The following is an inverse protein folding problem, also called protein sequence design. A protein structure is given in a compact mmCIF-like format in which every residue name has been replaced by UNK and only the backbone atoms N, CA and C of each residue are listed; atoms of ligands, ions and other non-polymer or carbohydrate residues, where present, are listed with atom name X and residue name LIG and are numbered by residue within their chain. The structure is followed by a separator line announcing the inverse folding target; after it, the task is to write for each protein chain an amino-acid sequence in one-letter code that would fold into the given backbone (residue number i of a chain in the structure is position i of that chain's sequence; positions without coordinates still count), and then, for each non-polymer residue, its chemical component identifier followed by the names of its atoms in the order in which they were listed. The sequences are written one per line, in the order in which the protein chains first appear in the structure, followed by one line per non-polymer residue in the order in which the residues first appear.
data_IF_321508250609
#
_entry.id   IF_321508250609
#
_cell.length_a   1.000
_cell.length_b   1.000
_cell.length_c   1.000
_cell.angle_alpha   90.00
_cell.angle_beta   90.00
_cell.angle_gamma   90.00
#
_symmetry.space_group_name_H-M   'P 1'
#
loop_
_entity.id
_entity.type
_entity.pdbx_description
1 polymer ?
#
# COMPACT_ATOMS: atom_id res chain seq x y z
N UNK A 1 12.00 22.66 -13.46
CA UNK A 1 12.09 21.76 -12.92
C UNK A 1 13.33 20.80 -12.23
N UNK A 2 14.34 20.54 -12.79
CA UNK A 2 15.40 19.93 -12.85
C UNK A 2 15.60 20.70 -11.58
N UNK A 3 16.39 21.94 -12.30
CA UNK A 3 17.01 22.67 -11.01
C UNK A 3 16.39 22.93 -9.73
N UNK A 4 15.10 23.21 -9.65
CA UNK A 4 14.44 22.71 -8.61
C UNK A 4 14.32 21.66 -7.55
N UNK A 5 14.37 20.10 -8.03
CA UNK A 5 14.70 19.30 -7.80
C UNK A 5 16.00 18.95 -6.82
N UNK A 6 16.98 19.47 -7.87
CA UNK A 6 18.90 19.30 -7.14
C UNK A 6 18.73 20.12 -6.08
N UNK A 7 18.03 21.36 -6.00
CA UNK A 7 17.91 22.36 -5.10
C UNK A 7 17.54 22.01 -3.68
N UNK A 8 16.85 20.57 -3.46
CA UNK A 8 16.17 20.17 -2.58
C UNK A 8 17.12 19.49 -1.23
N UNK A 9 17.25 20.27 0.44
CA UNK A 9 17.40 19.93 1.01
C UNK A 9 18.48 18.41 1.19
N UNK A 10 19.61 17.93 1.41
CA UNK A 10 19.98 16.68 1.69
C UNK A 10 19.41 15.69 2.62
N UNK A 11 18.79 16.05 3.58
CA UNK A 11 17.56 15.60 4.30
C UNK A 11 16.43 14.62 3.62
N UNK A 12 15.90 15.32 2.30
CA UNK A 12 14.82 15.25 1.54
C UNK A 12 15.74 14.28 0.43
N UNK A 13 16.74 14.14 -0.22
CA UNK A 13 17.53 13.00 -0.78
C UNK A 13 17.99 12.03 -0.23
N UNK A 14 17.78 12.07 1.02
CA UNK A 14 18.30 10.94 2.22
C UNK A 14 16.92 9.68 2.57
N UNK A 15 16.03 10.68 2.86
CA UNK A 15 15.11 10.24 2.78
C UNK A 15 14.06 9.38 1.56
N UNK A 16 14.47 10.16 0.56
CA UNK A 16 13.93 9.15 -0.58
C UNK A 16 14.82 8.21 -0.79
N UNK A 17 15.98 8.29 -0.53
CA UNK A 17 17.14 6.67 -1.03
C UNK A 17 16.94 5.96 0.33
N UNK A 18 16.34 6.55 1.33
CA UNK A 18 15.91 5.54 2.42
C UNK A 18 14.86 4.43 1.66
N UNK A 19 13.55 5.68 1.19
CA UNK A 19 12.56 4.58 0.95
C UNK A 19 12.65 3.84 -0.36
N UNK A 20 13.55 4.12 -1.44
CA UNK A 20 13.83 3.53 -2.75
C UNK A 20 14.35 2.29 -2.21
N UNK A 21 15.55 2.31 -1.25
CA UNK A 21 16.36 1.09 -1.48
C UNK A 21 15.18 0.02 0.29
N UNK A 22 14.55 0.71 0.93
CA UNK A 22 13.67 -0.03 1.45
C UNK A 22 12.65 -0.88 0.57
N UNK A 23 12.01 -0.28 -0.51
CA UNK A 23 10.82 -0.66 -1.45
C UNK A 23 11.59 -1.54 -2.03
N UNK A 24 12.39 -1.53 -2.40
CA UNK A 24 13.74 -2.32 -3.47
C UNK A 24 13.49 -3.50 -2.54
N UNK A 25 13.55 -3.67 -1.07
CA UNK A 25 13.88 -4.83 -0.39
C UNK A 25 12.32 -5.12 0.19
N UNK A 26 12.02 -4.51 0.06
CA UNK A 26 10.38 -5.08 0.13
C UNK A 26 9.17 -5.70 -0.65
N UNK A 27 9.44 -5.30 -2.09
CA UNK A 27 9.27 -5.65 -2.92
C UNK A 27 9.97 -6.49 -3.66
N UNK A 28 11.20 -7.03 -3.35
CA UNK A 28 11.97 -8.33 -3.90
C UNK A 28 10.83 -9.50 -3.00
N UNK A 29 11.01 -9.34 -1.91
CA UNK A 29 9.88 -9.99 -0.93
C UNK A 29 9.04 -10.11 -1.16
N UNK A 30 8.18 -9.16 -1.23
CA UNK A 30 6.14 -9.06 -1.35
C UNK A 30 6.12 -10.12 -2.35
N UNK A 31 6.33 -10.49 -3.82
CA UNK A 31 5.69 -11.16 -4.60
C UNK A 31 6.25 -12.94 -4.64
N UNK A 32 7.36 -13.08 -3.43
CA UNK A 32 7.90 -14.29 -3.39
C UNK A 32 6.74 -14.97 -2.26
N UNK A 33 6.40 -14.13 -1.20
CA UNK A 33 5.64 -14.57 -0.11
C UNK A 33 4.89 -15.50 -0.27
N UNK A 34 3.56 -15.30 -1.20
CA UNK A 34 2.89 -16.34 -1.97
C UNK A 34 3.10 -17.38 -2.23
N UNK A 35 4.23 -17.20 -3.26
CA UNK A 35 5.23 -18.47 -3.93
C UNK A 35 5.76 -19.24 -2.88
N UNK A 36 6.62 -18.90 -1.69
CA UNK A 36 6.73 -19.52 -0.94
C UNK A 36 5.86 -20.18 -0.20
N UNK A 37 4.59 -19.80 0.38
CA UNK A 37 3.62 -20.33 1.24
C UNK A 37 3.05 -21.25 0.42
N UNK A 38 2.86 -21.38 -1.15
CA UNK A 38 2.04 -22.55 -2.09
C UNK A 38 3.08 -23.39 -1.98
N UNK A 39 4.37 -23.03 -2.52
CA UNK A 39 5.40 -24.14 -2.88
C UNK A 39 6.19 -24.93 -2.04
N UNK A 40 6.74 -24.00 -1.29
CA UNK A 40 8.21 -24.56 -0.07
C UNK A 40 6.90 -25.29 1.44
N UNK A 41 6.06 -24.14 1.59
CA UNK A 41 5.24 -24.70 3.22
C UNK A 41 3.89 -25.53 3.06
N UNK A 42 3.43 -25.57 1.76
CA UNK A 42 2.64 -25.94 1.59
C UNK A 42 0.78 -25.94 1.88
N UNK A 43 1.22 -24.22 2.56
CA UNK A 43 -0.02 -22.97 2.95
C UNK A 43 -0.80 -22.87 1.96
N UNK A 44 -2.11 -23.00 2.17
CA UNK A 44 -3.04 -22.95 1.36
C UNK A 44 -3.39 -21.27 1.57
N UNK A 45 -4.56 -20.63 0.92
CA UNK A 45 -5.20 -19.42 0.87
C UNK A 45 -5.57 -18.77 2.05
N UNK A 46 -6.25 -19.31 2.93
CA UNK A 46 -6.51 -19.37 4.64
C UNK A 46 -5.45 -18.72 5.30
N UNK A 47 -4.25 -19.71 4.89
CA UNK A 47 -2.82 -18.98 5.73
C UNK A 47 -2.31 -17.52 5.55
N UNK A 48 -2.87 -17.25 4.08
CA UNK A 48 -2.10 -16.39 3.58
C UNK A 48 -3.26 -15.15 3.65
N UNK A 49 -4.25 -15.92 3.88
CA UNK A 49 -5.46 -14.37 4.33
C UNK A 49 -4.66 -13.42 5.68
N UNK A 50 -4.85 -14.72 6.37
CA UNK A 50 -4.05 -14.20 8.48
C UNK A 50 -3.37 -13.85 7.95
N UNK A 51 -1.98 -14.07 7.69
CA UNK A 51 -0.44 -13.86 7.56
C UNK A 51 -1.02 -11.74 7.20
N UNK A 52 -1.42 -11.87 5.65
CA UNK A 52 -1.73 -10.29 5.52
C UNK A 52 -2.64 -9.63 5.91
N UNK A 53 -3.86 -10.24 6.35
CA UNK A 53 -4.73 -9.36 7.01
C UNK A 53 -4.05 -8.62 8.59
N UNK A 54 -3.69 -9.80 9.26
CA UNK A 54 -3.17 -8.98 10.35
C UNK A 54 -2.00 -8.21 10.07
N UNK A 55 -1.00 -8.43 9.32
CA UNK A 55 0.20 -7.81 8.56
C UNK A 55 -0.05 -6.00 8.47
N UNK A 56 -1.59 -6.24 7.42
CA UNK A 56 -1.76 -4.69 7.09
C UNK A 56 -2.73 -4.07 8.34
N UNK A 57 -3.24 -4.84 8.94
CA UNK A 57 -4.36 -4.15 9.98
C UNK A 57 -3.43 -3.57 10.85
N UNK A 58 -2.03 -3.93 11.12
CA UNK A 58 -0.85 -3.68 12.07
C UNK A 58 -0.34 -3.03 11.73
N UNK A 59 0.10 -2.54 10.74
CA UNK A 59 0.68 -1.56 9.92
C UNK A 59 -0.18 -0.10 9.90
N UNK A 60 -1.89 -0.05 9.37
CA UNK A 60 -2.97 1.04 9.79
C UNK A 60 -2.71 1.21 10.88
N UNK A 61 -2.82 0.45 12.20
CA UNK A 61 -3.05 0.73 13.12
C UNK A 61 -1.64 1.36 14.01
N UNK A 62 -0.62 0.90 13.69
CA UNK A 62 1.14 1.83 14.14
C UNK A 62 0.94 3.03 13.57
N UNK A 63 0.46 3.09 12.04
CA UNK A 63 0.34 4.45 11.58
C UNK A 63 0.02 5.45 12.36
N UNK A 64 -1.18 5.59 12.54
CA UNK A 64 -2.22 6.21 13.15
C UNK A 64 -0.77 6.62 15.08
N UNK A 65 -0.89 5.54 15.23
CA UNK A 65 -0.15 5.69 17.59
C UNK A 65 1.43 6.27 16.76
N UNK A 66 1.75 5.81 15.37
CA UNK A 66 2.76 6.48 15.34
C UNK A 66 3.16 8.01 15.23
N UNK A 67 2.30 8.79 14.70
CA UNK A 67 1.60 10.11 14.99
C UNK A 67 1.67 10.66 16.37
N UNK A 68 0.71 10.16 16.91
CA UNK A 68 0.05 10.74 18.13
C UNK A 68 1.77 10.76 18.82
N UNK A 69 2.00 9.64 18.66
CA UNK A 69 3.66 9.67 19.62
C UNK A 69 4.53 10.12 19.43
N UNK A 70 4.85 10.46 18.20
CA UNK A 70 5.84 11.33 17.79
C UNK A 70 5.22 13.03 17.86
N UNK A 71 4.16 13.46 17.94
CA UNK A 71 3.93 14.67 18.02
C UNK A 71 4.07 14.60 19.87
N UNK A 72 3.96 13.31 20.82
CA UNK A 72 4.05 14.16 22.05
C UNK A 72 5.47 13.92 22.82
N UNK A 73 6.61 12.83 22.07
CA UNK A 73 8.06 12.45 22.34
C UNK A 73 9.12 13.36 21.28
N UNK A 74 8.81 13.49 20.18
CA UNK A 74 9.60 14.40 19.34
C UNK A 74 10.69 13.98 18.55
N UNK A 75 10.88 12.27 19.17
CA UNK A 75 12.53 12.03 18.18
C UNK A 75 11.79 11.06 17.22
N UNK A 76 11.60 11.87 16.17
CA UNK A 76 11.39 11.36 14.93
C UNK A 76 12.43 10.39 14.29
N UNK A 77 13.49 11.47 14.12
CA UNK A 77 14.92 10.12 13.90
C UNK A 77 14.84 8.53 14.50
N UNK A 78 14.61 8.08 15.90
CA UNK A 78 14.75 7.27 16.28
C UNK A 78 13.71 5.94 16.25
N UNK A 79 12.65 6.70 15.67
CA UNK A 79 11.14 6.19 14.97
C UNK A 79 11.59 5.31 13.62
N UNK A 80 12.16 6.33 12.69
CA UNK A 80 12.55 6.30 11.38
C UNK A 80 13.78 5.27 11.66
N UNK A 81 14.61 5.26 12.19
CA UNK A 81 15.42 4.32 12.10
C UNK A 81 15.15 2.88 12.77
N UNK A 82 14.90 2.92 13.79
CA UNK A 82 13.82 1.78 14.18
C UNK A 82 13.32 1.12 13.52
N UNK A 83 11.95 1.67 12.95
CA UNK A 83 11.14 1.05 11.86
C UNK A 83 11.86 0.44 10.96
N UNK A 84 12.90 0.78 9.99
CA UNK A 84 13.59 0.56 9.03
C UNK A 84 14.60 -0.72 9.24
N UNK A 85 15.52 -0.74 10.46
CA UNK A 85 16.05 -1.40 11.11
C UNK A 85 15.24 -2.71 11.44
N UNK A 86 13.62 -2.69 11.90
CA UNK A 86 12.96 -3.85 11.84
C UNK A 86 12.43 -4.87 11.19
N UNK A 87 12.27 -3.83 9.77
CA UNK A 87 11.81 -4.36 8.65
C UNK A 87 13.25 -5.24 8.01
N UNK A 88 14.15 -4.19 7.46
CA UNK A 88 15.57 -4.72 7.07
C UNK A 88 15.69 -6.31 7.74
N UNK A 89 15.96 -6.27 8.95
CA UNK A 89 16.22 -7.56 9.91
C UNK A 89 15.09 -8.73 9.75
N UNK A 90 14.00 -8.45 9.62
CA UNK A 90 12.57 -9.61 9.27
C UNK A 90 13.17 -10.01 8.03
N UNK A 91 13.17 -8.96 6.67
CA UNK A 91 12.55 -10.03 5.45
C UNK A 91 14.01 -11.16 5.18
N UNK A 92 15.06 -10.79 5.69
CA UNK A 92 15.88 -12.26 5.56
C UNK A 92 16.05 -13.42 6.00
N UNK A 93 15.34 -13.21 7.22
CA UNK A 93 14.44 -14.67 8.12
C UNK A 93 13.59 -15.37 7.41
N UNK A 94 13.22 -14.34 6.08
CA UNK A 94 11.96 -15.54 5.46
C UNK A 94 13.30 -16.61 4.93
N UNK A 95 14.15 -17.01 5.05
CA UNK A 95 15.24 -17.92 4.78
C UNK A 95 15.03 -19.00 5.61
N UNK A 96 15.13 -18.97 6.84
CA UNK A 96 14.86 -19.66 8.15
C UNK A 96 13.55 -19.89 8.59
N UNK A 97 12.51 -19.89 7.22
CA UNK A 97 10.72 -19.74 7.96
C UNK A 97 11.00 -21.28 7.83
N UNK A 98 10.11 -22.24 8.56
CA UNK A 98 9.72 -23.80 8.16
C UNK A 98 8.59 -23.73 8.50
N UNK A 99 7.45 -22.88 8.84
CA UNK A 99 6.43 -23.01 8.89
C UNK A 99 5.70 -21.72 8.48
N UNK A 100 3.73 -21.64 8.31
CA UNK A 100 3.91 -20.34 8.21
C UNK A 100 3.33 -19.64 9.21
N UNK A 101 3.44 -20.28 10.17
CA UNK A 101 3.29 -19.37 11.39
C UNK A 101 4.58 -18.28 11.64
N UNK A 102 5.48 -18.97 11.42
CA UNK A 102 6.54 -18.02 11.04
C UNK A 102 6.97 -16.97 10.05
N UNK A 103 6.38 -17.57 8.83
CA UNK A 103 5.91 -16.36 7.72
C UNK A 103 5.27 -15.23 8.63
N UNK A 104 3.96 -15.48 9.57
CA UNK A 104 3.61 -14.68 10.55
C UNK A 104 4.11 -13.42 10.87
N UNK A 105 4.99 -14.11 11.73
CA UNK A 105 5.52 -13.37 13.00
C UNK A 105 6.49 -12.78 12.16
N UNK A 106 7.36 -13.24 10.98
CA UNK A 106 8.16 -12.16 10.04
C UNK A 106 7.75 -11.17 9.54
N UNK A 107 6.09 -11.05 8.70
CA UNK A 107 5.25 -10.52 8.36
C UNK A 107 4.70 -9.29 9.09
N UNK A 108 4.09 -10.01 10.79
CA UNK A 108 4.04 -9.02 11.27
C UNK A 108 5.22 -8.08 11.96
N UNK A 109 6.24 -8.27 12.34
CA UNK A 109 7.52 -8.02 12.64
C UNK A 109 7.94 -6.89 11.29
N UNK A 110 7.74 -6.98 9.70
CA UNK A 110 8.20 -6.30 8.92
C UNK A 110 7.03 -5.08 9.12
N UNK A 111 6.03 -5.00 9.25
CA UNK A 111 4.31 -4.31 9.17
C UNK A 111 4.74 -3.58 10.44
N UNK A 112 4.83 -4.09 11.71
CA UNK A 112 5.38 -2.97 12.53
C UNK A 112 6.20 -2.16 12.32
N UNK A 113 7.94 -2.40 11.94
CA UNK A 113 8.54 -1.50 11.90
C UNK A 113 7.89 -0.59 10.23
N UNK A 114 7.22 -0.80 9.59
CA UNK A 114 6.44 -0.33 8.44
C UNK A 114 4.90 0.88 9.16
N UNK A 115 4.41 0.61 10.24
CA UNK A 115 3.94 1.37 11.03
C UNK A 115 4.48 2.14 11.51
N UNK A 116 5.62 2.25 12.79
CA UNK A 116 6.18 2.87 13.47
C UNK A 116 7.07 3.89 12.72
N UNK A 117 7.50 3.63 11.34
CA UNK A 117 8.39 4.67 10.23
C UNK A 117 7.65 5.71 9.75
N UNK A 118 6.17 5.60 9.28
CA UNK A 118 5.71 5.95 7.90
C UNK A 118 5.21 7.91 8.59
N UNK A 119 4.63 7.82 9.72
CA UNK A 119 4.06 9.15 9.98
C UNK A 119 5.52 9.98 10.66
N UNK A 120 6.45 9.72 10.92
CA UNK A 120 7.70 10.03 11.59
C UNK A 120 8.48 10.63 10.24
N UNK A 121 8.95 9.63 9.32
CA UNK A 121 9.17 10.08 8.28
C UNK A 121 8.40 11.18 7.35
N UNK A 122 7.08 11.00 7.22
CA UNK A 122 6.69 12.48 6.80
C UNK A 122 6.79 13.13 7.44
N UNK A 123 7.19 13.40 8.31
CA UNK A 123 7.00 15.09 9.26
C UNK A 123 8.77 15.29 9.14
N UNK A 124 9.76 14.58 8.81
CA UNK A 124 10.63 14.64 8.93
C UNK A 124 10.95 15.24 7.45
N UNK A 125 10.20 14.91 6.59
CA UNK A 125 9.95 15.25 5.12
C UNK A 125 9.72 16.89 5.05
N UNK A 126 8.30 16.92 5.52
CA UNK A 126 7.57 18.15 5.43
C UNK A 126 8.34 18.94 6.46
N UNK A 127 8.89 18.78 7.34
CA UNK A 127 9.46 19.69 8.11
C UNK A 127 11.21 20.04 7.55
N UNK A 128 11.89 19.48 6.30
CA UNK A 128 12.69 19.52 5.33
C UNK A 128 12.96 20.93 4.54
N UNK A 129 11.56 21.40 3.89
CA UNK A 129 11.42 21.96 3.32
C UNK A 129 10.44 23.69 3.55
N UNK A 130 10.37 24.23 2.81
CA UNK A 130 9.39 25.18 3.35
C UNK A 130 7.94 24.53 2.77
N UNK A 131 6.71 25.38 3.11
CA UNK A 131 6.00 24.97 2.31
C UNK A 131 5.33 24.62 0.83
N UNK A 132 5.42 26.15 0.53
CA UNK A 132 5.83 26.13 -1.22
C UNK A 132 6.57 24.58 -1.90
N UNK A 133 7.86 24.44 -1.20
CA UNK A 133 8.56 23.39 -1.90
C UNK A 133 8.40 21.76 -0.80
N UNK A 134 6.70 21.57 -0.51
CA UNK A 134 6.44 20.36 0.13
C UNK A 134 5.88 19.57 -1.17
N UNK A 135 5.16 19.74 -1.75
CA UNK A 135 4.62 19.32 -2.55
C UNK A 135 5.98 18.39 -3.82
N UNK A 136 7.24 19.21 -4.03
CA UNK A 136 8.36 18.65 -4.62
C UNK A 136 8.73 17.68 -3.88
N UNK A 137 8.95 18.07 -2.37
CA UNK A 137 9.37 16.81 -1.97
C UNK A 137 9.37 15.77 -1.91
N UNK A 138 8.00 15.73 -1.44
CA UNK A 138 7.15 14.46 -1.55
C UNK A 138 7.03 13.98 -2.79
N UNK A 139 7.33 14.57 -3.85
CA UNK A 139 7.00 14.43 -5.41
C UNK A 139 8.08 13.06 -5.91
N UNK A 140 9.40 13.95 -4.99
CA UNK A 140 10.83 13.31 -5.37
C UNK A 140 10.89 11.78 -4.50
N UNK A 141 10.34 11.91 -3.33
CA UNK A 141 10.12 10.75 -2.13
C UNK A 141 9.10 9.84 -3.01
N UNK A 142 7.67 10.03 -3.61
CA UNK A 142 7.25 8.82 -4.07
C UNK A 142 7.36 8.54 -5.39
N UNK A 143 8.72 9.13 -5.79
CA UNK A 143 8.92 8.81 -7.17
C UNK A 143 10.36 7.84 -6.80
N UNK A 144 10.65 8.20 -5.72
CA UNK A 144 12.01 6.95 -5.27
C UNK A 144 11.51 5.81 -5.00
N UNK A 145 10.44 5.58 -3.93
CA UNK A 145 9.54 5.01 -3.59
C UNK A 145 8.97 3.94 -4.68
N UNK A 146 8.60 4.19 -5.73
CA UNK A 146 7.63 3.67 -6.72
C UNK A 146 9.10 3.27 -7.60
N UNK A 147 10.34 3.69 -7.68
CA UNK A 147 11.35 2.79 -8.70
C UNK A 147 11.92 1.83 -7.79
N UNK A 148 12.09 1.74 -6.10
CA UNK A 148 11.97 1.06 -5.37
C UNK A 148 11.32 -0.28 -5.72
N UNK A 149 9.52 -0.26 -5.71
CA UNK A 149 8.72 -0.73 -6.21
C UNK A 149 8.71 -1.38 -7.73
N UNK A 150 9.56 -1.55 -8.40
CA UNK A 150 10.18 -2.14 -9.52
C UNK A 150 11.41 -2.73 -9.41
N UNK A 151 12.31 -2.29 -8.83
CA UNK A 151 13.46 -2.49 -8.79
C UNK A 151 13.75 -3.97 -8.08
N UNK A 152 13.20 -3.62 -6.76
CA UNK A 152 12.83 -5.16 -5.81
C UNK A 152 12.39 -6.63 -7.05
N UNK A 153 11.02 -6.42 -7.85
CA UNK A 153 10.36 -7.42 -8.11
C UNK A 153 11.40 -8.10 -9.65
N UNK A 154 11.80 -7.03 -9.93
CA UNK A 154 13.14 -6.87 -11.03
C UNK A 154 13.84 -8.32 -10.57
N UNK A 155 14.55 -7.77 -9.46
CA UNK A 155 15.70 -8.48 -9.06
C UNK A 155 15.59 -9.67 -8.79
N UNK A 156 14.07 -9.89 -7.62
CA UNK A 156 13.64 -11.19 -7.58
C UNK A 156 13.33 -12.02 -8.54
N UNK A 157 13.26 -11.52 -9.62
CA UNK A 157 12.81 -12.23 -11.32
C UNK A 157 13.92 -12.85 -12.10
N UNK A 158 15.25 -11.82 -11.83
CA UNK A 158 16.72 -12.49 -12.59
C UNK A 158 17.62 -13.57 -11.55
N UNK A 159 16.87 -13.52 -10.23
CA UNK A 159 17.52 -14.41 -9.33
C UNK A 159 17.08 -16.06 -9.83
N UNK A 160 15.82 -15.56 -9.49
CA UNK A 160 14.86 -16.69 -10.23
C UNK A 160 15.27 -17.50 -11.56
N UNK A 161 15.19 -16.57 -12.27
CA UNK A 161 15.22 -17.25 -13.66
C UNK A 161 16.83 -17.72 -13.85
N UNK A 162 17.83 -17.51 -13.17
CA UNK A 162 18.80 -17.98 -13.31
C UNK A 162 19.41 -19.21 -12.35
N UNK A 163 17.83 -20.02 -11.52
CA UNK A 163 17.74 -21.05 -11.00
C UNK A 163 17.97 -21.16 -9.63
N UNK A 164 18.33 -19.47 -9.12
CA UNK A 164 18.52 -19.78 -7.35
C UNK A 164 16.90 -20.14 -6.29
N UNK A 165 17.01 -20.64 -5.69
CA UNK A 165 16.39 -21.56 -5.10
C UNK A 165 15.42 -20.36 -4.17
N UNK A 166 13.94 -19.88 -4.94
CA UNK A 166 12.79 -19.53 -4.07
C UNK A 166 13.72 -18.66 -3.08
N UNK A 167 13.85 -19.87 -1.66
CA UNK A 167 14.60 -19.21 -0.29
C UNK A 167 15.75 -18.68 -0.50
N UNK A 168 16.62 -18.60 -1.06
CA UNK A 168 17.51 -18.14 -0.61
C UNK A 168 17.60 -16.82 -1.51
N UNK A 169 16.62 -15.92 -2.31
CA UNK A 169 16.22 -15.24 -2.93
C UNK A 169 15.83 -13.99 -1.91
N UNK A 170 15.49 -14.19 -0.65
CA UNK A 170 15.08 -13.88 0.61
C UNK A 170 16.19 -13.21 1.13
N UNK A 171 17.66 -13.91 1.31
CA UNK A 171 18.86 -13.80 1.41
C UNK A 171 19.33 -12.21 0.97
N UNK A 172 18.89 -12.12 -0.30
CA UNK A 172 19.41 -10.83 -1.64
C UNK A 172 18.91 -9.27 -0.89
N UNK A 173 17.41 -9.43 -0.20
CA UNK A 173 17.06 -8.71 0.60
C UNK A 173 18.38 -7.98 2.07
N UNK A 174 19.33 -8.77 2.35
CA UNK A 174 20.49 -8.16 3.33
C UNK A 174 20.83 -6.85 2.73
N UNK A 175 21.19 -6.97 1.41
CA UNK A 175 22.13 -5.90 0.33
C UNK A 175 20.96 -4.51 0.76
N UNK A 176 20.33 -4.35 0.35
CA UNK A 176 19.40 -3.20 0.66
C UNK A 176 18.83 -3.00 1.71
N UNK A 177 18.69 -3.52 2.73
CA UNK A 177 17.94 -3.71 3.74
C UNK A 177 19.60 -2.46 4.70
N UNK A 178 20.79 -3.56 4.52
CA UNK A 178 21.68 -2.90 4.98
C UNK A 178 21.97 -0.90 4.50
N UNK A 179 21.41 -1.14 3.51
CA UNK A 179 21.92 0.27 2.88
C UNK A 179 21.05 1.17 3.36
N UNK A 180 19.79 0.33 3.30
CA UNK A 180 18.66 1.27 4.17
C UNK A 180 18.73 1.70 5.28
N UNK A 181 19.16 1.15 6.23
CA UNK A 181 19.74 1.21 7.80
C UNK A 181 20.79 2.21 7.70
N UNK A 182 21.95 1.89 7.21
CA UNK A 182 23.14 3.37 6.84
C UNK A 182 22.46 4.41 6.98
N UNK A 183 21.83 4.70 5.51
CA UNK A 183 21.36 5.91 5.06
C UNK A 183 20.32 6.53 5.90
N UNK A 184 19.42 5.45 6.86
CA UNK A 184 18.48 6.03 7.96
C UNK A 184 18.91 6.55 9.11
N UNK A 185 20.34 6.19 9.29
CA UNK A 185 21.27 6.50 10.83
C UNK A 185 21.98 8.02 10.72
N UNK A 186 22.37 7.90 9.11
CA UNK A 186 22.53 9.33 8.66
C UNK A 186 22.01 10.72 8.32
N UNK A 187 21.04 10.02 8.68
CA UNK A 187 19.29 11.12 8.79
C UNK A 187 20.48 12.17 10.37
N UNK A 188 20.14 13.72 10.05
CA UNK A 188 20.12 14.51 10.88
C UNK A 188 18.91 14.70 11.43
N UNK A 189 18.46 14.40 12.71
CA UNK A 189 17.35 15.20 13.48
C UNK A 189 17.18 16.59 13.45
N UNK A 190 16.32 17.29 13.17
CA UNK A 190 16.38 18.38 12.94
C UNK A 190 15.86 18.75 14.15
N UNK A 191 16.15 20.28 14.99
CA UNK A 191 15.77 20.52 16.41
C UNK A 191 14.34 20.69 16.58
N UNK A 192 13.57 19.97 17.18
CA UNK A 192 11.88 19.84 17.58
C UNK A 192 11.68 20.92 17.68
N UNK A 193 10.92 21.47 16.55
CA UNK A 193 10.61 22.92 16.56
C UNK A 193 8.68 21.77 17.59
N UNK A 194 8.74 22.91 18.74
CA UNK A 194 7.36 22.25 19.39
C UNK A 194 6.27 22.51 18.81
N UNK A 195 5.19 21.57 18.14
CA UNK A 195 3.89 21.91 17.30
C UNK A 195 3.37 23.05 17.91
N UNK A 196 2.88 23.32 17.10
CA UNK A 196 2.04 24.85 17.44
C UNK A 196 0.75 24.42 17.83
N UNK A 197 -0.13 24.95 19.25
CA UNK A 197 -1.21 24.42 19.54
C UNK A 197 -1.94 23.70 18.26
N UNK A 198 -1.80 22.15 17.93
CA UNK A 198 -2.95 21.18 17.73
C UNK A 198 -4.01 21.48 17.99
N UNK A 199 -5.19 21.64 17.83
CA UNK A 199 -6.56 21.20 18.24
C UNK A 199 -6.47 19.74 18.83
N UNK A 200 -6.96 19.66 19.64
CA UNK A 200 -7.07 18.24 20.21
C UNK A 200 -7.24 17.17 18.96
N UNK A 201 -6.94 16.36 18.54
CA UNK A 201 -7.95 15.35 17.54
C UNK A 201 -8.65 14.68 18.52
N UNK A 202 -10.24 14.99 17.79
CA UNK A 202 -11.37 14.58 18.51
C UNK A 202 -11.75 13.05 17.43
N UNK A 203 -11.68 12.02 18.07
CA UNK A 203 -12.41 11.26 17.71
C UNK A 203 -13.77 10.89 17.05
N UNK A 204 -14.37 12.12 17.85
CA UNK A 204 -15.60 12.20 17.32
C UNK A 204 -15.86 12.04 15.84
N UNK A 205 -16.45 11.09 15.50
CA UNK A 205 -17.17 10.88 13.86
C UNK A 205 -18.61 11.93 13.92
N UNK A 206 -19.03 12.07 14.99
CA UNK A 206 -20.54 12.92 14.92
C UNK A 206 -19.63 14.31 13.87
N UNK A 207 -19.56 14.80 14.43
CA UNK A 207 -19.02 15.82 14.51
C UNK A 207 -18.80 16.28 12.55
N UNK A 208 -18.39 14.85 11.91
CA UNK A 208 -18.50 15.00 10.70
C UNK A 208 -19.63 15.00 9.68
N UNK A 209 -19.61 15.97 8.22
CA UNK A 209 -21.00 15.94 7.17
C UNK A 209 -21.16 14.43 7.51
N UNK A 210 -22.66 14.43 6.98
CA UNK A 210 -23.25 13.37 6.17
C UNK A 210 -22.59 12.50 5.46
N UNK A 211 -22.21 13.33 4.00
CA UNK A 211 -21.65 12.72 2.80
C UNK A 211 -20.24 12.14 3.17
N UNK A 212 -19.47 12.67 4.17
CA UNK A 212 -17.90 12.03 4.86
C UNK A 212 -18.76 10.46 5.24
N UNK A 213 -19.41 10.50 6.39
CA UNK A 213 -19.53 9.38 7.06
C UNK A 213 -20.48 8.05 6.25
N UNK A 214 -20.77 8.88 5.06
CA UNK A 214 -21.77 7.89 4.03
C UNK A 214 -20.29 7.35 3.27
N UNK A 215 -19.28 7.89 2.84
CA UNK A 215 -18.16 7.49 1.67
C UNK A 215 -17.46 7.17 2.68
N UNK A 216 -17.21 6.92 3.90
CA UNK A 216 -16.52 5.76 5.09
C UNK A 216 -17.19 4.70 4.78
N UNK A 217 -18.39 4.53 5.00
CA UNK A 217 -19.16 2.90 4.98
C UNK A 217 -18.84 2.56 3.51
N UNK A 218 -18.70 3.21 2.47
CA UNK A 218 -18.88 2.88 1.30
C UNK A 218 -17.24 2.32 0.96
N UNK A 219 -16.29 2.93 1.53
CA UNK A 219 -15.05 2.80 1.32
C UNK A 219 -15.10 1.34 2.21
N UNK A 220 -15.41 1.44 3.75
CA UNK A 220 -15.51 -0.21 4.26
C UNK A 220 -15.77 -1.19 3.16
N UNK A 221 -17.12 -0.82 2.19
CA UNK A 221 -17.45 -1.82 1.77
C UNK A 221 -16.71 -2.23 0.55
N UNK A 222 -16.44 -1.54 -0.43
CA UNK A 222 -14.84 -1.71 -1.28
C UNK A 222 -14.31 -2.44 -0.34
N UNK A 223 -12.95 -1.79 0.89
CA UNK A 223 -12.08 -2.38 1.69
C UNK A 223 -12.62 -3.63 2.04
N UNK A 224 -13.94 -3.92 1.94
CA UNK A 224 -14.16 -5.80 2.52
C UNK A 224 -13.67 -6.53 1.13
N UNK A 225 -13.89 -6.11 -0.22
CA UNK A 225 -14.06 -6.89 -1.49
C UNK A 225 -12.24 -6.99 -1.96
N UNK A 226 -11.36 -5.64 -1.28
CA UNK A 226 -10.21 -5.37 -1.68
C UNK A 226 -9.16 -5.87 -0.72
N UNK A 227 -9.04 -7.55 -1.35
CA UNK A 227 -8.23 -8.06 -0.04
C UNK A 227 -6.84 -7.81 -0.19
N UNK A 228 -5.66 -8.75 0.46
CA UNK A 228 -4.39 -8.50 -0.42
C UNK A 228 -3.82 -8.84 -1.62
N UNK A 229 -2.83 -8.17 -2.47
CA UNK A 229 -2.60 -8.16 -3.98
C UNK A 229 -1.71 -9.67 -3.77
N UNK A 230 -1.43 -10.21 -2.83
CA UNK A 230 -0.77 -11.19 -2.92
C UNK A 230 -1.47 -12.55 -3.24
N UNK A 231 -2.84 -12.70 -3.05
CA UNK A 231 -3.78 -13.36 -3.94
C UNK A 231 -4.00 -13.54 -5.41
N UNK A 232 -3.55 -12.43 -5.97
CA UNK A 232 -3.76 -12.02 -7.03
C UNK A 232 -2.63 -12.71 -7.74
N UNK A 233 -0.75 -12.60 -6.83
CA UNK A 233 -0.21 -13.32 -7.18
C UNK A 233 0.00 -15.02 -7.42
N UNK A 234 -0.87 -15.28 -6.06
CA UNK A 234 -1.15 -16.69 -5.99
C UNK A 234 -1.93 -17.29 -7.21
N UNK A 235 -3.03 -16.12 -7.28
CA UNK A 235 -3.74 -16.81 -8.67
C UNK A 235 -3.08 -17.06 -9.75
N UNK A 236 -2.06 -15.97 -10.39
CA UNK A 236 -1.45 -15.71 -11.33
C UNK A 236 -0.55 -17.09 -11.27
N UNK A 237 0.54 -17.83 -10.13
CA UNK A 237 0.81 -19.39 -9.89
C UNK A 237 -0.29 -20.12 -10.87
N UNK A 238 -1.56 -19.91 -9.95
CA UNK A 238 -1.85 -21.47 -9.90
C UNK A 238 -3.04 -21.16 -11.67
N UNK A 239 -2.88 -20.04 -12.51
CA UNK A 239 -2.97 -20.24 -13.50
C UNK A 239 -2.11 -20.57 -14.44
N UNK A 240 -1.11 -20.95 -13.93
CA UNK A 240 0.52 -21.60 -15.03
C UNK A 240 1.74 -20.68 -15.38
N UNK A 241 1.29 -19.30 -14.73
CA UNK A 241 2.47 -18.65 -14.68
C UNK A 241 3.77 -19.08 -14.25
N UNK A 242 5.02 -19.20 -14.38
CA UNK A 242 6.48 -19.74 -13.93
C UNK A 242 6.64 -18.29 -13.05
N UNK A 243 7.54 -19.34 -11.71
CA UNK A 243 7.31 -18.54 -10.32
C UNK A 243 8.22 -17.27 -10.94
N UNK A 244 9.58 -17.35 -11.51
CA UNK A 244 10.30 -16.39 -11.92
C UNK A 244 8.96 -15.20 -12.36
N UNK A 245 7.95 -15.44 -13.06
CA UNK A 245 7.63 -14.44 -14.14
C UNK A 245 6.58 -13.64 -13.26
N UNK A 246 6.46 -14.87 -12.10
CA UNK A 246 5.20 -13.48 -11.18
C UNK A 246 5.90 -12.34 -10.45
N UNK A 247 6.96 -12.28 -9.94
CA UNK A 247 7.54 -10.97 -9.72
C UNK A 247 7.59 -10.02 -10.80
N UNK A 248 7.71 -10.25 -12.17
CA UNK A 248 7.44 -9.45 -13.39
C UNK A 248 6.62 -8.76 -13.61
N UNK A 249 5.28 -9.90 -13.08
CA UNK A 249 3.88 -9.17 -13.42
C UNK A 249 3.50 -8.17 -12.64
N UNK A 250 3.76 -8.35 -10.52
CA UNK A 250 3.89 -7.38 -10.07
C UNK A 250 4.87 -6.01 -10.36
N UNK A 251 6.03 -6.26 -11.19
CA UNK A 251 6.74 -4.97 -11.61
C UNK A 251 5.90 -4.10 -12.51
N UNK A 252 5.33 -4.96 -13.86
CA UNK A 252 4.37 -4.58 -14.88
C UNK A 252 3.25 -3.53 -13.79
N UNK A 253 2.36 -4.09 -12.76
CA UNK A 253 1.48 -4.01 -12.45
C UNK A 253 1.92 -2.07 -11.68
N UNK A 254 3.24 -2.03 -11.08
CA UNK A 254 3.69 -1.50 -10.18
C UNK A 254 4.04 -0.06 -11.09
N UNK A 255 4.95 -0.41 -12.16
CA UNK A 255 5.51 0.32 -13.20
C UNK A 255 4.03 1.24 -13.74
N UNK A 256 3.51 0.47 -14.39
CA UNK A 256 1.67 1.53 -14.95
C UNK A 256 1.09 2.26 -14.02
N UNK A 257 1.34 2.09 -12.81
CA UNK A 257 0.97 2.60 -11.80
C UNK A 257 1.64 3.81 -11.37
N UNK A 258 2.90 3.64 -11.36
CA UNK A 258 3.79 4.80 -11.22
C UNK A 258 3.81 6.05 -12.73
N UNK A 259 3.36 5.55 -13.51
CA UNK A 259 3.41 6.25 -14.99
C UNK A 259 2.31 7.09 -15.04
N UNK A 260 1.05 5.84 -14.92
CA UNK A 260 0.07 6.78 -14.78
C UNK A 260 -0.60 7.35 -13.52
N UNK A 261 -0.13 7.28 -12.17
CA UNK A 261 -0.74 8.07 -10.89
C UNK A 261 -0.41 9.46 -11.07
N UNK A 262 0.28 10.25 -11.50
CA UNK A 262 0.32 11.71 -12.25
C UNK A 262 -0.77 12.27 -13.16
N UNK A 263 -0.93 11.45 -14.34
CA UNK A 263 -1.92 12.07 -15.09
C UNK A 263 -3.07 11.82 -14.85
N UNK A 264 -3.36 10.42 -13.83
CA UNK A 264 -4.80 10.12 -14.04
C UNK A 264 -5.06 11.08 -12.40
N UNK A 265 -4.43 11.69 -11.55
CA UNK A 265 -4.00 12.43 -10.30
C UNK A 265 -4.75 13.73 -11.11
N UNK A 266 -4.32 14.23 -12.03
CA UNK A 266 -4.12 15.55 -12.58
C UNK A 266 -5.48 15.90 -13.59
N UNK A 267 -5.85 14.15 -14.08
CA UNK A 267 -7.14 14.18 -15.26
C UNK A 267 -8.14 14.36 -14.02
N UNK A 268 -8.34 13.85 -12.56
CA UNK A 268 -9.43 13.65 -11.40
C UNK A 268 -9.88 15.41 -11.43
N UNK A 269 -8.93 16.21 -11.20
CA UNK A 269 -9.50 17.86 -10.92
C UNK A 269 -10.40 18.26 -12.25
N UNK A 270 -10.02 17.82 -13.62
CA UNK A 270 -10.91 18.13 -14.76
C UNK A 270 -12.23 17.19 -14.67
N UNK A 271 -12.72 16.16 -14.62
CA UNK A 271 -13.60 15.44 -15.10
C UNK A 271 -14.42 15.18 -13.61
N UNK A 272 -13.80 15.37 -12.48
CA UNK A 272 -13.89 15.21 -11.04
C UNK A 272 -13.79 13.87 -10.55
N UNK A 273 -13.77 13.98 -9.63
CA UNK A 273 -12.58 12.76 -8.59
C UNK A 273 -13.47 11.65 -8.51
N UNK A 274 -15.14 12.16 -7.85
CA UNK A 274 -15.90 10.42 -8.16
C UNK A 274 -16.20 10.22 -9.49
N UNK A 275 -15.81 10.29 -10.34
CA UNK A 275 -15.61 9.70 -11.96
C UNK A 275 -14.49 9.22 -12.04
N UNK A 276 -13.87 9.35 -11.60
CA UNK A 276 -12.39 8.87 -11.56
C UNK A 276 -12.07 7.41 -10.71
N UNK A 277 -12.97 7.60 -9.53
CA UNK A 277 -13.05 6.81 -8.02
C UNK A 277 -13.95 5.67 -8.87
N UNK A 278 -14.78 6.05 -9.64
CA UNK A 278 -16.20 4.82 -9.96
C UNK A 278 -15.08 3.87 -11.33
N UNK A 279 -14.85 4.52 -11.94
CA UNK A 279 -13.92 4.54 -13.37
C UNK A 279 -12.83 3.29 -12.85
N UNK A 280 -11.96 2.98 -12.09
CA UNK A 280 -11.01 2.62 -11.02
C UNK A 280 -11.99 1.09 -10.07
N UNK A 281 -13.19 1.59 -9.42
CA UNK A 281 -13.88 0.24 -8.88
C UNK A 281 -14.00 -0.60 -10.33
N UNK A 282 -14.78 -0.07 -10.97
CA UNK A 282 -15.48 -0.97 -12.05
C UNK A 282 -14.30 -1.43 -12.96
N UNK A 283 -13.10 -1.16 -13.18
CA UNK A 283 -11.93 -1.71 -13.40
C UNK A 283 -10.93 -3.08 -12.56
N UNK A 284 -11.25 -2.49 -11.12
CA UNK A 284 -10.87 -3.12 -10.14
C UNK A 284 -12.15 -4.39 -10.38
N UNK A 285 -13.57 -4.41 -10.27
CA UNK A 285 -14.60 -5.29 -10.29
C UNK A 285 -14.41 -6.31 -11.78
N UNK A 286 -14.24 -5.28 -12.81
CA UNK A 286 -13.93 -6.45 -13.92
C UNK A 286 -12.51 -7.30 -13.76
N UNK A 287 -11.04 -6.84 -13.29
CA UNK A 287 -10.29 -7.48 -12.86
C UNK A 287 -10.17 -8.77 -12.39
N UNK A 288 -11.31 -8.82 -11.15
CA UNK A 288 -11.43 -9.74 -10.34
C UNK A 288 -12.35 -10.69 -10.95
N UNK A 289 -13.50 -10.03 -11.71
CA UNK A 289 -14.52 -11.42 -12.34
C UNK A 289 -13.27 -11.84 -13.52
N UNK A 290 -12.89 -11.70 -14.13
CA UNK A 290 -11.66 -11.94 -15.09
C UNK A 290 -10.70 -12.73 -14.71
N UNK A 291 -10.20 -12.41 -13.11
CA UNK A 291 -9.23 -13.10 -13.21
C UNK A 291 -9.76 -14.49 -11.85
N UNK A 292 -10.76 -14.69 -11.64
CA UNK A 292 -11.90 -15.61 -10.88
C UNK A 292 -12.26 -16.90 -11.78
N UNK A 293 -12.33 -16.80 -13.34
CA UNK A 293 -12.62 -17.57 -14.47
C UNK A 293 -11.35 -18.66 -14.18
N UNK A 294 -12.05 -19.67 -14.20
CA UNK A 294 -11.16 -20.97 -14.58
C UNK A 294 -11.00 -21.17 -16.15
N UNK A 295 -9.36 -21.70 -16.99
CA UNK A 295 -9.03 -21.62 -17.56
C UNK A 295 -8.36 -20.47 -18.47
N UNK A 296 -8.20 -19.40 -17.87
CA UNK A 296 -7.65 -17.90 -18.33
C UNK A 296 -6.37 -18.49 -19.01
N UNK A 297 -5.51 -18.23 -19.93
CA UNK A 297 -4.21 -18.20 -20.73
C UNK A 297 -3.62 -17.43 -19.88
N UNK A 298 -2.76 -18.22 -19.25
CA UNK A 298 -1.42 -17.43 -18.64
C UNK A 298 -0.66 -16.46 -19.42
N UNK A 299 -1.12 -16.14 -20.76
CA UNK A 299 -0.60 -14.73 -21.58
C UNK A 299 -1.14 -13.76 -21.70
N UNK A 300 -2.43 -13.89 -21.23
CA UNK A 300 -3.73 -13.23 -20.60
C UNK A 300 -3.31 -12.39 -19.54
N UNK A 301 -2.65 -12.97 -18.89
CA UNK A 301 -2.29 -11.95 -17.33
C UNK A 301 -1.92 -10.69 -17.47
N UNK A 302 -0.84 -10.39 -18.51
CA UNK A 302 0.30 -9.31 -18.55
C UNK A 302 -0.45 -8.23 -18.96
N UNK A 303 -1.48 -8.06 -19.91
CA UNK A 303 -2.45 -7.14 -20.26
C UNK A 303 -3.30 -6.57 -18.91
N UNK A 304 -3.71 -8.00 -18.47
CA UNK A 304 -4.78 -7.95 -17.01
C UNK A 304 -4.29 -7.21 -15.90
N UNK A 305 -3.01 -7.25 -15.64
CA UNK A 305 -2.18 -6.91 -14.64
C UNK A 305 -1.87 -5.12 -14.89
N UNK A 306 -1.61 -5.27 -15.82
CA UNK A 306 -1.73 -3.87 -16.43
C UNK A 306 -2.26 -2.84 -16.47
N UNK A 307 -3.73 -3.58 -16.73
CA UNK A 307 -5.57 -2.89 -16.40
C UNK A 307 -5.69 -2.43 -14.91
N UNK A 308 -5.03 -3.73 -14.39
CA UNK A 308 -5.14 -3.86 -12.42
C UNK A 308 -4.17 -2.12 -12.36
N UNK A 309 -2.80 -1.84 -12.69
CA UNK A 309 -2.09 -1.09 -12.63
C UNK A 309 -2.62 0.20 -12.75
N UNK A 310 -4.01 0.48 -14.00
CA UNK A 310 -4.75 1.19 -14.14
C UNK A 310 -5.39 1.91 -13.00
N UNK A 311 -6.19 0.93 -12.47
CA UNK A 311 -7.14 1.02 -11.20
C UNK A 311 -6.49 1.31 -10.12
N UNK A 312 -4.94 1.07 -9.83
CA UNK A 312 -4.18 2.16 -8.61
C UNK A 312 -3.94 3.04 -8.93
N UNK A 313 -3.23 3.53 -10.22
CA UNK A 313 -3.42 4.76 -10.74
C UNK A 313 -4.53 6.09 -10.66
N UNK A 314 -5.63 5.28 -10.70
CA UNK A 314 -6.76 6.33 -11.09
C UNK A 314 -7.57 6.37 -9.53
N UNK A 315 -7.28 5.63 -8.46
CA UNK A 315 -7.48 5.77 -7.30
C UNK A 315 -7.01 6.13 -6.47
N UNK A 316 -6.05 5.99 -6.06
CA UNK A 316 -5.14 6.32 -4.84
C UNK A 316 -5.04 8.12 -4.69
N UNK A 317 -4.53 8.56 -5.64
CA UNK A 317 -4.80 10.23 -5.47
C UNK A 317 -6.48 10.73 -5.73
N UNK A 318 -7.07 10.22 -6.16
CA UNK A 318 -8.80 10.58 -6.10
C UNK A 318 -9.28 10.46 -4.95
N UNK A 319 -9.20 9.08 -4.13
CA UNK A 319 -9.80 8.96 -2.64
C UNK A 319 -9.58 10.07 -2.01
N UNK A 320 -8.32 10.12 -2.12
CA UNK A 320 -7.65 10.95 -0.68
C UNK A 320 -8.32 12.38 -1.27
N UNK A 321 -7.96 13.07 -2.28
CA UNK A 321 -8.56 14.24 -2.52
C UNK A 321 -10.27 13.95 -2.58
N UNK A 322 -10.91 13.20 -2.23
CA UNK A 322 -12.25 13.55 -2.23
C UNK A 322 -12.97 13.29 -1.05
N UNK A 323 -11.86 12.51 0.27
CA UNK A 323 -11.21 12.70 2.04
C UNK A 323 -11.27 14.46 2.00
N UNK A 324 -10.61 14.91 1.39
CA UNK A 324 -10.37 16.27 1.11
C UNK A 324 -11.53 17.25 1.17
N UNK A 325 -12.49 16.81 0.23
CA UNK A 325 -13.68 17.53 -0.22
C UNK A 325 -14.82 17.62 0.15
N UNK A 326 -14.82 16.25 1.37
CA UNK A 326 -15.71 16.33 2.08
C UNK A 326 -15.94 16.68 3.43
N UNK A 327 -14.34 16.48 3.64
CA UNK A 327 -14.32 17.04 5.06
C UNK A 327 -13.87 18.70 5.67
N UNK A 328 -14.26 18.87 6.47
CA UNK A 328 -13.78 20.70 7.14
C UNK A 328 -12.45 20.61 7.01
N UNK A 329 -12.33 21.47 6.43
CA UNK A 329 -10.82 22.19 6.12
C UNK A 329 -9.94 22.35 7.47
N UNK A 330 -10.55 22.21 8.61
CA UNK A 330 -9.73 22.44 10.07
C UNK A 330 -9.76 21.39 10.59
N UNK A 331 -10.49 20.19 9.95
CA UNK A 331 -10.30 18.47 10.64
C UNK A 331 -9.77 17.96 9.57
N UNK A 332 -8.67 18.34 8.91
CA UNK A 332 -8.59 17.27 7.85
C UNK A 332 -7.66 15.52 7.99
N UNK A 333 -6.91 16.63 9.10
CA UNK A 333 -6.12 15.20 9.99
C UNK A 333 -6.89 14.39 10.13
N UNK A 334 -7.58 14.23 11.36
CA UNK A 334 -9.00 13.93 11.64
C UNK A 334 -9.49 13.00 10.54
N UNK A 335 -10.04 13.11 9.05
CA UNK A 335 -10.76 13.14 8.04
C UNK A 335 -9.62 11.70 7.76
N UNK A 336 -8.17 12.34 7.63
CA UNK A 336 -7.63 11.06 6.81
C UNK A 336 -7.42 10.11 7.77
N UNK A 337 -7.27 10.35 9.26
CA UNK A 337 -6.67 9.43 10.34
C UNK A 337 -7.97 8.47 10.42
N UNK A 338 -9.63 9.17 9.86
CA UNK A 338 -10.66 7.91 9.88
C UNK A 338 -10.41 7.45 8.79
N UNK A 339 -10.30 7.62 7.17
CA UNK A 339 -10.28 7.01 5.97
C UNK A 339 -8.93 6.16 6.13
N UNK A 340 -7.99 6.08 6.83
CA UNK A 340 -7.02 5.39 6.84
C UNK A 340 -7.27 4.06 7.99
N UNK A 341 -8.02 4.57 9.00
CA UNK A 341 -8.68 3.65 9.87
C UNK A 341 -9.50 2.75 9.27
N UNK A 342 -10.60 2.83 8.59
CA UNK A 342 -11.39 2.52 8.00
C UNK A 342 -11.10 1.16 6.98
N UNK A 343 -10.35 2.12 6.23
CA UNK A 343 -9.39 0.94 5.28
C UNK A 343 -9.17 0.26 5.77
N UNK A 344 -7.54 0.14 6.82
CA UNK A 344 -6.95 -0.44 7.21
C UNK A 344 -7.57 -1.78 7.92
N UNK A 345 -8.59 -1.29 9.19
CA UNK A 345 -9.72 -2.18 9.92
C UNK A 345 -10.18 -3.46 9.07
N UNK A 346 -10.75 -2.54 7.76
CA UNK A 346 -11.02 -4.01 6.79
C UNK A 346 -10.56 -4.63 6.11
N UNK A 347 -9.04 -4.13 6.04
CA UNK A 347 -8.29 -5.26 5.69
C UNK A 347 -7.66 -6.85 5.86
N UNK A 348 -8.47 -6.42 7.21
CA UNK A 348 -8.06 -7.81 7.93
C UNK A 348 -9.32 -9.04 7.86
N UNK A 349 -10.72 -8.20 8.01
CA UNK A 349 -12.09 -9.29 7.56
C UNK A 349 -11.81 -9.29 6.03
N UNK A 350 -11.12 -9.13 4.90
CA UNK A 350 -11.59 -8.55 3.90
C UNK A 350 -10.25 -10.13 3.30
N UNK A 351 -8.92 -10.07 3.70
CA UNK A 351 -8.44 -11.42 3.71
C UNK A 351 -8.44 -12.27 4.25
N UNK A 352 -9.02 -12.10 5.77
CA UNK A 352 -9.47 -13.90 5.68
C UNK A 352 -10.83 -14.48 5.29
N UNK A 353 -11.92 -13.25 5.21
CA UNK A 353 -12.89 -13.61 4.17
C UNK A 353 -12.46 -14.21 2.32
N UNK A 354 -11.81 -13.38 1.88
CA UNK A 354 -11.30 -14.05 0.61
C UNK A 354 -10.36 -15.45 1.02
N UNK A 355 -9.59 -15.32 1.56
CA UNK A 355 -8.92 -16.61 1.74
C UNK A 355 -9.76 -18.28 2.58
N UNK A 356 -10.75 -17.31 2.83
CA UNK A 356 -12.01 -18.69 3.47
C UNK A 356 -12.69 -19.12 2.07
N UNK A 357 -13.18 -18.16 1.73
CA UNK A 357 -13.73 -18.28 0.46
C UNK A 357 -13.33 -19.10 -0.99
N UNK A 358 -11.74 -18.80 -1.00
CA UNK A 358 -11.39 -19.19 -1.78
C UNK A 358 -10.91 -20.82 -1.53
N UNK A 359 -10.62 -21.27 -0.19
CA UNK A 359 -10.11 -22.60 0.20
C UNK A 359 -11.21 -23.38 0.40
N UNK A 360 -12.05 -23.22 0.95
CA UNK A 360 -13.38 -23.41 2.08
C UNK A 360 -14.75 -23.14 0.69
N UNK A 361 -14.63 -23.01 -0.42
CA UNK A 361 -15.96 -23.05 -1.24
C UNK A 361 -15.11 -23.19 -2.67
N UNK A 362 -14.44 -21.83 -3.46
CA UNK A 362 -14.35 -21.93 -4.74
C UNK A 362 -13.19 -20.77 -4.76
N UNK A 363 -12.52 -20.35 -5.65
CA UNK A 363 -11.63 -19.84 -5.88
C UNK A 363 -12.34 -18.27 -6.90
N UNK A 364 -13.56 -18.81 -7.76
CA UNK A 364 -14.23 -18.25 -8.36
C UNK A 364 -15.42 -17.31 -7.06
N UNK A 365 -15.67 -18.13 -5.94
CA UNK A 365 -16.52 -17.22 -5.15
C UNK A 365 -15.97 -16.19 -4.44
N UNK A 366 -14.46 -16.39 -3.84
CA UNK A 366 -13.86 -15.55 -3.84
C UNK A 366 -13.64 -14.25 -4.53
N UNK A 367 -13.84 -14.46 -5.74
CA UNK A 367 -13.18 -13.16 -6.84
C UNK A 367 -14.38 -12.34 -7.03
N UNK A 368 -16.00 -13.25 -7.25
CA UNK A 368 -17.00 -13.02 -7.28
C UNK A 368 -17.30 -12.14 -5.92
N UNK A 369 -17.11 -12.35 -4.94
CA UNK A 369 -17.76 -11.46 -3.87
C UNK A 369 -16.44 -9.90 -3.92
N UNK A 370 -15.46 -10.09 -4.42
CA UNK A 370 -14.28 -9.12 -4.02
C UNK A 370 -15.30 -7.98 -5.30
N UNK A 371 -15.76 -8.51 -6.62
CA UNK A 371 -15.72 -7.79 -7.51
C UNK A 371 -17.50 -7.24 -7.42
N UNK A 372 -18.56 -8.10 -6.69
CA UNK A 372 -19.70 -7.65 -5.81
C UNK A 372 -19.29 -6.39 -4.99
N UNK A 373 -18.48 -6.28 -4.02
CA UNK A 373 -18.43 -5.79 -2.81
C UNK A 373 -17.82 -4.18 -3.81
N UNK A 374 -17.05 -4.09 -4.65
CA UNK A 374 -16.08 -2.80 -5.50
C UNK A 374 -17.80 -1.93 -6.29
N UNK A 375 -18.31 -3.20 -7.02
CA UNK A 375 -19.44 -2.43 -7.97
C UNK A 375 -20.93 -2.03 -7.26
N UNK A 376 -20.90 -2.87 -5.72
CA UNK A 376 -22.16 -2.26 -5.39
C UNK A 376 -21.13 -1.25 -4.27
N UNK A 377 -19.89 -1.21 -3.99
CA UNK A 377 -19.50 -0.19 -3.38
C UNK A 377 -19.63 1.52 -4.57
N UNK A 378 -19.27 1.28 -6.06
CA UNK A 378 -19.70 2.09 -6.78
C UNK A 378 -20.61 2.17 -7.12
N UNK A 379 -21.57 1.92 -6.93
CA UNK A 379 -23.52 1.68 -6.96
C UNK A 379 -23.69 2.83 -5.83
N UNK A 380 -23.21 2.69 -4.40
CA UNK A 380 -23.39 3.74 -3.40
C UNK A 380 -22.51 4.57 -3.50
N UNK A 381 -21.43 5.18 -3.91
CA UNK A 381 -21.00 6.04 -4.13
C UNK A 381 -21.37 7.17 -4.86
N UNK A 382 -21.77 6.30 -5.99
CA UNK A 382 -22.66 7.34 -7.04
C UNK A 382 -23.87 7.63 -7.19
N UNK A 383 -24.84 7.14 -5.83
CA UNK A 383 -25.93 7.46 -5.97
C UNK A 383 -26.41 8.15 -4.27
N UNK A 384 -25.62 7.25 -3.46
CA UNK A 384 -25.76 7.44 -2.15
C UNK A 384 -24.92 8.59 -1.63
N UNK A 385 -23.86 8.83 -1.54
CA UNK A 385 -22.86 9.65 -1.15
C UNK A 385 -22.85 10.97 -1.47
N UNK A 386 -23.10 11.01 -3.15
CA UNK A 386 -23.90 12.56 -3.97
C UNK A 386 -24.75 13.22 -3.75
N UNK A 387 -25.76 12.67 -2.75
CA UNK A 387 -27.24 12.93 -2.87
C UNK A 387 -27.40 14.08 -1.99
N UNK A 388 -26.57 14.97 -2.01
CA UNK A 388 -26.64 16.39 -0.56
C UNK A 388 -26.40 17.71 -1.99
N UNK A 389 -27.59 18.04 -1.76
CA UNK A 389 -27.56 19.27 -2.97
C UNK A 389 -26.38 20.80 -2.61
N UNK A 390 -25.76 20.16 -1.55
CA UNK A 390 -24.29 21.40 -1.37
C UNK A 390 -23.74 20.96 -2.33
N UNK A 391 -23.23 19.99 -3.01
CA UNK A 391 -22.22 19.25 -3.43
C UNK A 391 -22.10 19.23 -5.39
N UNK A 392 -23.58 19.99 -5.78
CA UNK A 392 -23.35 19.43 -6.93
C UNK A 392 -23.42 21.14 -7.60
N UNK A 393 -22.69 21.52 -6.66
CA UNK A 393 -21.99 23.03 -7.26
C UNK A 393 -20.93 23.05 -7.12
#
# INVERSE_FOLDING_TARGET
MFEAVLALPRTVWLLGLVSLFNDSTSELVYPLVPLFLASVLMAGPRALGLIEGVAEATASLLKLFSGVLLDRRGHAKGWVAGGYGLAAFSRPLFYLASSWPMVLALRFADRVGKGLRTSPRDALLAGAVSEERRGLAFGLHRAMDNAGAVIGPLLAAWLLERGMPLKNVFLWSIVPGTITVALAMSIKSPAVVPAAKRLPFSWRLADFPPGFKRYLLVLALFTLGNSSNMFLLLRAKELGLPDYQVPLLWALTSGVAMVFSTPLSALSDRLGRVRLILAGWVIYGLFYLLLGLNGFHALLLWPLFAFYGLFLAATEGAEKALVADLAPKERLGTAYGWFNLTAGAMLLPASLLFGWLWQGVAVEAAFSFSALCALAAALLLKFWVLQTPAERA
#
